data_IF_938650261503
#
_entry.id   IF_938650261503
#
_cell.length_a   1.000
_cell.length_b   1.000
_cell.length_c   1.000
_cell.angle_alpha   90.00
_cell.angle_beta   90.00
_cell.angle_gamma   90.00
#
_symmetry.space_group_name_H-M   'P 1'
#
loop_
_entity.id
_entity.type
_entity.pdbx_description
1 polymer ?
2 non-polymer ?
3 non-polymer ?
4 water ?
#
# COMPACT_ATOMS: atom_id res chain seq x y z
N UNK A 1 -2.52 -9.75 8.76
CA UNK A 1 -2.04 -11.14 8.71
C UNK A 1 -0.58 -11.22 8.25
N UNK A 2 0.12 -12.22 8.78
CA UNK A 2 1.47 -12.57 8.35
C UNK A 2 1.43 -13.15 6.95
N UNK A 3 2.38 -12.73 6.11
CA UNK A 3 2.33 -13.11 4.70
C UNK A 3 3.76 -13.29 4.19
N UNK A 4 4.03 -14.36 3.45
CA UNK A 4 5.33 -14.51 2.80
C UNK A 4 5.37 -13.69 1.52
N UNK A 5 6.37 -12.80 1.42
CA UNK A 5 6.55 -11.98 0.23
C UNK A 5 7.99 -12.09 -0.23
N UNK A 6 8.24 -11.78 -1.49
CA UNK A 6 9.62 -11.76 -2.00
C UNK A 6 10.19 -10.36 -1.89
N UNK A 7 11.39 -10.29 -1.33
CA UNK A 7 12.14 -9.06 -1.13
C UNK A 7 13.38 -9.12 -2.01
N UNK A 8 13.65 -8.03 -2.72
CA UNK A 8 14.79 -7.99 -3.64
C UNK A 8 16.11 -7.93 -2.87
N UNK A 9 17.02 -8.82 -3.22
CA UNK A 9 18.34 -8.90 -2.63
C UNK A 9 19.29 -7.83 -3.14
N UNK A 10 18.88 -7.11 -4.19
CA UNK A 10 19.65 -6.00 -4.70
C UNK A 10 19.27 -4.66 -4.09
N UNK A 11 17.97 -4.40 -3.89
CA UNK A 11 17.54 -3.08 -3.41
C UNK A 11 16.62 -3.14 -2.20
N UNK A 12 16.23 -4.33 -1.77
CA UNK A 12 15.34 -4.58 -0.64
C UNK A 12 13.90 -4.15 -0.85
N UNK A 13 13.47 -3.82 -2.07
CA UNK A 13 12.06 -3.56 -2.30
C UNK A 13 11.25 -4.81 -1.95
N UNK A 14 10.10 -4.61 -1.31
CA UNK A 14 9.21 -5.72 -0.94
C UNK A 14 7.78 -5.21 -0.95
N UNK A 15 6.83 -5.92 -1.55
CA UNK A 15 7.01 -7.11 -2.38
C UNK A 15 7.60 -6.73 -3.73
N UNK A 16 8.36 -7.66 -4.30
CA UNK A 16 8.64 -7.57 -5.72
C UNK A 16 7.32 -7.71 -6.46
N UNK A 17 7.15 -6.88 -7.47
CA UNK A 17 5.93 -6.85 -8.25
C UNK A 17 6.19 -7.36 -9.65
N UNK A 18 5.14 -7.92 -10.23
CA UNK A 18 5.09 -8.42 -11.60
C UNK A 18 5.81 -9.75 -11.76
N UNK A 19 7.13 -9.68 -11.67
CA UNK A 19 7.93 -10.88 -11.77
C UNK A 19 9.23 -10.71 -11.02
N UNK A 20 9.81 -11.82 -10.60
CA UNK A 20 11.07 -11.77 -9.88
C UNK A 20 12.12 -12.62 -10.56
N UNK A 21 13.32 -12.09 -10.72
CA UNK A 21 14.41 -12.82 -11.35
C UNK A 21 15.02 -13.65 -10.24
N UNK A 22 14.84 -14.95 -10.31
CA UNK A 22 15.16 -15.86 -9.23
C UNK A 22 16.37 -16.71 -9.54
N UNK A 23 17.28 -16.81 -8.56
CA UNK A 23 18.49 -17.59 -8.73
C UNK A 23 18.17 -19.08 -8.58
N UNK A 24 18.66 -19.86 -9.52
CA UNK A 24 18.48 -21.31 -9.48
C UNK A 24 19.49 -22.02 -8.59
N UNK A 25 20.55 -21.34 -8.14
CA UNK A 25 21.66 -21.97 -7.43
C UNK A 25 21.64 -21.63 -5.94
N UNK A 26 21.45 -20.37 -5.62
CA UNK A 26 21.46 -19.90 -4.25
C UNK A 26 20.23 -20.42 -3.53
N UNK A 27 20.25 -20.40 -2.19
CA UNK A 27 19.09 -20.93 -1.45
C UNK A 27 17.81 -20.10 -1.60
N UNK A 28 17.92 -18.77 -1.72
CA UNK A 28 16.75 -17.90 -1.56
C UNK A 28 17.07 -16.50 -2.06
N UNK A 29 17.42 -16.38 -3.33
CA UNK A 29 17.89 -15.14 -3.90
C UNK A 29 16.99 -14.66 -5.04
N UNK A 30 16.59 -13.40 -4.97
CA UNK A 30 15.68 -12.82 -5.94
C UNK A 30 16.08 -11.39 -6.22
N UNK A 31 15.89 -10.99 -7.47
CA UNK A 31 16.02 -9.58 -7.86
C UNK A 31 14.74 -9.09 -8.51
N UNK A 32 14.40 -7.83 -8.24
CA UNK A 32 13.34 -7.21 -9.00
C UNK A 32 13.82 -6.95 -10.42
N UNK A 33 12.89 -6.61 -11.30
CA UNK A 33 13.23 -6.41 -12.70
C UNK A 33 14.25 -5.30 -12.85
N UNK A 34 14.09 -4.21 -12.11
CA UNK A 34 15.01 -3.08 -12.26
C UNK A 34 16.43 -3.47 -11.87
N UNK A 35 16.60 -4.17 -10.74
CA UNK A 35 17.94 -4.56 -10.33
C UNK A 35 18.53 -5.56 -11.32
N UNK A 36 17.72 -6.50 -11.77
CA UNK A 36 18.20 -7.50 -12.73
C UNK A 36 18.75 -6.80 -13.96
N UNK A 37 18.11 -5.73 -14.39
CA UNK A 37 18.53 -5.05 -15.60
C UNK A 37 19.75 -4.17 -15.41
N UNK A 38 19.94 -3.52 -14.27
CA UNK A 38 21.00 -2.52 -14.15
C UNK A 38 22.09 -2.83 -13.12
N UNK A 39 21.95 -3.80 -12.24
CA UNK A 39 23.02 -4.03 -11.26
C UNK A 39 24.12 -4.94 -11.81
N UNK A 40 25.35 -4.54 -11.56
CA UNK A 40 26.43 -5.40 -11.90
C UNK A 40 26.58 -6.44 -10.84
N UNK A 41 27.11 -7.55 -11.24
CA UNK A 41 27.36 -8.66 -10.34
C UNK A 41 28.18 -8.32 -9.09
N UNK A 42 29.11 -7.38 -9.18
CA UNK A 42 29.94 -7.03 -8.04
C UNK A 42 29.14 -6.31 -7.00
N UNK A 43 28.01 -5.81 -7.39
CA UNK A 43 27.13 -5.23 -6.40
C UNK A 43 26.21 -6.26 -5.78
N UNK A 44 26.28 -7.50 -6.23
CA UNK A 44 25.33 -8.44 -5.63
C UNK A 44 25.97 -9.23 -4.49
N UNK A 45 25.17 -9.49 -3.46
CA UNK A 45 25.71 -10.10 -2.22
C UNK A 45 26.25 -11.51 -2.43
N UNK A 46 27.48 -11.77 -2.00
CA UNK A 46 27.95 -13.16 -1.97
C UNK A 46 27.02 -13.99 -1.13
N UNK A 47 26.85 -15.28 -1.45
CA UNK A 47 27.62 -16.03 -2.46
C UNK A 47 27.02 -16.05 -3.87
N UNK A 48 26.08 -15.15 -4.18
CA UNK A 48 25.56 -15.10 -5.53
C UNK A 48 26.61 -14.59 -6.50
N UNK A 49 26.71 -15.25 -7.67
CA UNK A 49 27.66 -14.87 -8.71
C UNK A 49 26.97 -14.80 -10.06
N UNK A 50 27.65 -14.12 -10.99
CA UNK A 50 27.07 -13.85 -12.30
C UNK A 50 26.82 -15.09 -13.15
N UNK A 51 27.51 -16.20 -12.87
CA UNK A 51 27.28 -17.42 -13.64
C UNK A 51 26.06 -18.19 -13.15
N UNK A 52 25.41 -17.74 -12.09
CA UNK A 52 24.23 -18.47 -11.61
C UNK A 52 23.05 -18.24 -12.55
N UNK A 53 22.43 -19.28 -13.10
CA UNK A 53 21.27 -19.03 -13.96
C UNK A 53 20.13 -18.44 -13.16
N UNK A 54 19.48 -17.46 -13.77
CA UNK A 54 18.34 -16.76 -13.20
C UNK A 54 17.11 -17.04 -14.04
N UNK A 55 15.97 -17.14 -13.41
CA UNK A 55 14.74 -17.40 -14.12
C UNK A 55 13.65 -16.43 -13.66
N UNK A 56 12.87 -15.96 -14.61
CA UNK A 56 11.82 -14.99 -14.33
C UNK A 56 10.54 -15.72 -13.92
N UNK A 57 10.09 -15.44 -12.70
CA UNK A 57 8.96 -16.12 -12.10
C UNK A 57 7.87 -15.08 -11.87
N UNK A 58 6.67 -15.27 -12.42
CA UNK A 58 5.57 -14.35 -12.13
C UNK A 58 5.26 -14.29 -10.65
N UNK A 59 4.92 -13.09 -10.19
CA UNK A 59 4.51 -12.92 -8.81
C UNK A 59 3.03 -13.27 -8.66
N UNK B 1 14.81 -12.77 -1.84
CA UNK B 1 14.63 -13.56 -0.62
C UNK B 1 13.18 -13.55 -0.14
N UNK B 2 12.80 -14.65 0.49
CA UNK B 2 11.52 -14.74 1.17
C UNK B 2 11.54 -13.94 2.47
N UNK B 3 10.45 -13.19 2.74
CA UNK B 3 10.40 -12.28 3.88
C UNK B 3 9.00 -12.33 4.47
N UNK B 4 8.90 -12.41 5.80
CA UNK B 4 7.60 -12.32 6.47
C UNK B 4 7.21 -10.85 6.51
N UNK B 5 6.02 -10.53 5.99
CA UNK B 5 5.51 -9.17 6.04
C UNK B 5 4.07 -9.21 6.52
N UNK B 6 3.63 -8.08 7.04
CA UNK B 6 2.25 -7.92 7.49
C UNK B 6 1.43 -7.30 6.38
N UNK B 7 0.30 -7.94 6.12
CA UNK B 7 -0.64 -7.57 5.09
C UNK B 7 -1.92 -7.17 5.78
N UNK B 8 -2.50 -6.08 5.36
CA UNK B 8 -3.72 -5.62 5.97
C UNK B 8 -4.92 -6.48 5.60
N UNK B 9 -5.65 -6.92 6.60
CA UNK B 9 -6.85 -7.71 6.38
C UNK B 9 -8.02 -6.86 5.95
N UNK B 10 -7.91 -5.53 6.04
CA UNK B 10 -8.96 -4.66 5.56
C UNK B 10 -8.84 -4.30 4.10
N UNK B 11 -7.61 -4.02 3.63
CA UNK B 11 -7.43 -3.55 2.25
C UNK B 11 -6.37 -4.31 1.46
N UNK B 12 -5.68 -5.26 2.08
CA UNK B 12 -4.64 -6.09 1.46
C UNK B 12 -3.38 -5.32 1.10
N UNK B 13 -3.20 -4.10 1.59
CA UNK B 13 -1.90 -3.45 1.41
C UNK B 13 -0.83 -4.29 2.09
N UNK B 14 0.33 -4.40 1.44
CA UNK B 14 1.45 -5.16 1.99
C UNK B 14 2.74 -4.54 1.44
N UNK B 15 3.77 -4.30 2.26
CA UNK B 15 3.74 -4.41 3.71
C UNK B 15 2.98 -3.26 4.34
N UNK B 16 2.37 -3.53 5.48
CA UNK B 16 1.98 -2.42 6.36
C UNK B 16 3.27 -1.78 6.82
N UNK B 17 3.29 -0.45 6.83
CA UNK B 17 4.49 0.29 7.17
C UNK B 17 4.31 1.06 8.46
N UNK B 18 5.42 1.19 9.19
CA UNK B 18 5.52 2.03 10.38
C UNK B 18 4.82 1.47 11.60
N UNK B 19 3.52 1.25 11.48
CA UNK B 19 2.84 0.59 12.58
C UNK B 19 1.62 -0.15 12.07
N UNK B 20 1.26 -1.22 12.77
CA UNK B 20 0.08 -1.99 12.41
C UNK B 20 -0.82 -2.16 13.61
N UNK B 21 -2.11 -1.98 13.40
CA UNK B 21 -3.10 -2.14 14.45
C UNK B 21 -3.46 -3.62 14.46
N UNK B 22 -3.08 -4.27 15.55
CA UNK B 22 -3.12 -5.72 15.65
C UNK B 22 -4.19 -6.18 16.63
N UNK B 23 -4.95 -7.21 16.21
CA UNK B 23 -6.01 -7.75 17.06
C UNK B 23 -5.39 -8.66 18.11
N UNK B 24 -5.81 -8.48 19.37
CA UNK B 24 -5.33 -9.31 20.45
C UNK B 24 -6.09 -10.63 20.58
N UNK B 25 -7.20 -10.78 19.87
CA UNK B 25 -8.10 -11.92 20.04
C UNK B 25 -7.99 -12.90 18.87
N UNK B 26 -8.03 -12.38 17.63
CA UNK B 26 -7.96 -13.21 16.44
C UNK B 26 -6.58 -13.86 16.29
N UNK B 27 -6.48 -14.91 15.48
CA UNK B 27 -5.17 -15.56 15.33
C UNK B 27 -4.11 -14.69 14.68
N UNK B 28 -4.47 -13.84 13.71
CA UNK B 28 -3.46 -13.28 12.81
C UNK B 28 -4.06 -12.14 12.02
N UNK B 29 -4.56 -11.11 12.71
CA UNK B 29 -5.36 -10.05 12.11
C UNK B 29 -4.68 -8.71 12.34
N UNK B 30 -4.48 -7.95 11.26
CA UNK B 30 -3.84 -6.66 11.29
C UNK B 30 -4.56 -5.68 10.37
N UNK B 31 -4.60 -4.43 10.81
CA UNK B 31 -5.05 -3.35 9.95
C UNK B 31 -3.98 -2.28 9.79
N UNK B 32 -3.91 -1.69 8.59
CA UNK B 32 -3.11 -0.51 8.42
C UNK B 32 -3.81 0.66 9.09
N UNK B 33 -3.08 1.77 9.23
CA UNK B 33 -3.61 2.94 9.90
C UNK B 33 -4.91 3.41 9.26
N UNK B 34 -4.96 3.43 7.93
CA UNK B 34 -6.13 3.97 7.24
C UNK B 34 -7.35 3.10 7.48
N UNK B 35 -7.19 1.78 7.40
CA UNK B 35 -8.31 0.90 7.66
C UNK B 35 -8.76 1.00 9.11
N UNK B 36 -7.80 1.07 10.05
CA UNK B 36 -8.17 1.18 11.45
C UNK B 36 -9.04 2.41 11.67
N UNK B 37 -8.69 3.51 11.00
CA UNK B 37 -9.44 4.74 11.17
C UNK B 37 -10.76 4.77 10.40
N UNK B 38 -10.89 4.11 9.25
CA UNK B 38 -12.04 4.33 8.36
C UNK B 38 -12.95 3.13 8.17
N UNK B 39 -12.53 1.91 8.44
CA UNK B 39 -13.39 0.77 8.16
C UNK B 39 -14.63 0.79 9.05
N UNK B 40 -15.79 0.56 8.44
CA UNK B 40 -17.02 0.52 9.22
C UNK B 40 -17.06 -0.73 10.08
N UNK B 41 -17.64 -0.59 11.28
CA UNK B 41 -17.65 -1.66 12.26
C UNK B 41 -18.35 -2.92 11.76
N UNK B 42 -19.39 -2.78 10.95
CA UNK B 42 -20.11 -3.93 10.40
C UNK B 42 -19.51 -4.46 9.11
N UNK B 43 -18.35 -3.94 8.69
CA UNK B 43 -17.66 -4.39 7.49
C UNK B 43 -16.29 -4.97 7.81
N UNK B 44 -16.06 -5.33 9.07
CA UNK B 44 -14.82 -6.00 9.42
C UNK B 44 -14.85 -7.45 8.91
N UNK B 45 -13.73 -7.98 8.43
CA UNK B 45 -13.72 -9.37 7.94
C UNK B 45 -13.97 -10.35 9.07
N UNK B 46 -15.04 -11.14 9.01
CA UNK B 46 -15.26 -12.14 10.04
C UNK B 46 -14.11 -13.10 10.07
N UNK B 47 -13.76 -13.64 11.25
CA UNK B 47 -14.43 -13.51 12.54
C UNK B 47 -13.94 -12.37 13.43
N UNK B 48 -13.23 -11.39 12.90
CA UNK B 48 -12.89 -10.22 13.70
C UNK B 48 -14.15 -9.41 13.99
N UNK B 49 -14.27 -8.92 15.21
CA UNK B 49 -15.42 -8.11 15.63
C UNK B 49 -14.93 -6.84 16.29
N UNK B 50 -15.84 -5.85 16.37
CA UNK B 50 -15.50 -4.51 16.85
C UNK B 50 -15.13 -4.45 18.33
N UNK B 51 -15.48 -5.46 19.12
CA UNK B 51 -15.12 -5.48 20.53
C UNK B 51 -13.74 -6.05 20.80
N UNK B 52 -13.05 -6.55 19.78
CA UNK B 52 -11.74 -7.10 20.01
C UNK B 52 -10.74 -5.98 20.29
N UNK B 53 -10.00 -6.03 21.40
CA UNK B 53 -8.98 -5.01 21.61
C UNK B 53 -7.88 -5.06 20.56
N UNK B 54 -7.49 -3.87 20.11
CA UNK B 54 -6.48 -3.67 19.07
C UNK B 54 -5.31 -2.95 19.71
N UNK B 55 -4.10 -3.30 19.30
CA UNK B 55 -2.91 -2.66 19.81
C UNK B 55 -2.03 -2.22 18.65
N UNK B 56 -1.44 -1.05 18.80
CA UNK B 56 -0.55 -0.47 17.79
C UNK B 56 0.84 -1.01 18.02
N UNK B 57 1.35 -1.73 17.02
CA UNK B 57 2.64 -2.41 17.08
C UNK B 57 3.58 -1.79 16.07
N UNK B 58 4.75 -1.34 16.49
CA UNK B 58 5.75 -0.84 15.52
C UNK B 58 6.15 -1.92 14.54
N UNK B 59 6.36 -1.53 13.29
CA UNK B 59 6.83 -2.46 12.25
C UNK B 59 8.36 -2.52 12.24
N UNK C 1 -6.21 1.25 -22.56
CA UNK C 1 -7.58 1.75 -22.67
C UNK C 1 -7.75 3.07 -21.93
N UNK C 2 -8.65 3.91 -22.45
CA UNK C 2 -9.05 5.14 -21.78
C UNK C 2 -9.89 4.76 -20.56
N UNK C 3 -9.66 5.45 -19.43
CA UNK C 3 -10.30 5.09 -18.16
C UNK C 3 -10.61 6.38 -17.41
N UNK C 4 -11.84 6.50 -16.91
CA UNK C 4 -12.21 7.63 -16.07
C UNK C 4 -11.62 7.43 -14.68
N UNK C 5 -10.85 8.40 -14.21
CA UNK C 5 -10.25 8.34 -12.88
C UNK C 5 -10.51 9.66 -12.17
N UNK C 6 -10.47 9.64 -10.85
CA UNK C 6 -10.62 10.89 -10.10
C UNK C 6 -9.25 11.47 -9.80
N UNK C 7 -9.12 12.77 -10.07
CA UNK C 7 -7.90 13.53 -9.87
C UNK C 7 -8.18 14.56 -8.79
N UNK C 8 -7.29 14.66 -7.81
CA UNK C 8 -7.48 15.62 -6.73
C UNK C 8 -7.33 17.04 -7.23
N UNK C 9 -8.33 17.88 -6.95
CA UNK C 9 -8.28 19.29 -7.33
C UNK C 9 -7.35 20.09 -6.43
N UNK C 10 -6.88 19.50 -5.32
CA UNK C 10 -5.94 20.17 -4.44
C UNK C 10 -4.48 19.94 -4.79
N UNK C 11 -4.13 18.71 -5.18
CA UNK C 11 -2.73 18.37 -5.43
C UNK C 11 -2.47 17.67 -6.77
N UNK C 12 -3.51 17.41 -7.56
CA UNK C 12 -3.44 16.78 -8.87
C UNK C 12 -3.02 15.32 -8.83
N UNK C 13 -2.95 14.68 -7.66
CA UNK C 13 -2.71 13.25 -7.63
C UNK C 13 -3.83 12.52 -8.37
N UNK C 14 -3.48 11.49 -9.14
CA UNK C 14 -4.47 10.71 -9.90
C UNK C 14 -3.90 9.31 -10.08
N UNK C 15 -4.68 8.26 -9.84
CA UNK C 15 -6.01 8.29 -9.26
C UNK C 15 -5.96 8.57 -7.76
N UNK C 16 -7.00 9.20 -7.25
CA UNK C 16 -7.16 9.26 -5.81
C UNK C 16 -7.37 7.83 -5.36
N UNK C 17 -6.75 7.46 -4.25
CA UNK C 17 -6.85 6.11 -3.76
C UNK C 17 -7.69 6.07 -2.49
N UNK C 18 -8.31 4.90 -2.30
CA UNK C 18 -9.09 4.55 -1.12
C UNK C 18 -10.45 5.24 -1.12
N UNK C 19 -10.44 6.54 -0.91
CA UNK C 19 -11.66 7.33 -0.91
C UNK C 19 -11.33 8.75 -1.35
N UNK C 20 -12.34 9.39 -1.95
CA UNK C 20 -12.22 10.78 -2.34
C UNK C 20 -13.22 11.58 -1.52
N UNK C 21 -12.80 12.76 -1.09
CA UNK C 21 -13.71 13.68 -0.42
C UNK C 21 -14.30 14.55 -1.51
N UNK C 22 -15.60 14.37 -1.74
CA UNK C 22 -16.27 14.93 -2.90
C UNK C 22 -17.20 16.06 -2.51
N UNK C 23 -17.15 17.13 -3.27
CA UNK C 23 -17.99 18.29 -2.99
C UNK C 23 -19.40 18.07 -3.53
N UNK C 24 -20.40 18.33 -2.68
CA UNK C 24 -21.79 18.19 -3.08
C UNK C 24 -22.31 19.40 -3.85
N UNK C 25 -21.57 20.49 -3.90
CA UNK C 25 -22.03 21.76 -4.45
C UNK C 25 -21.40 22.06 -5.80
N UNK C 26 -20.07 21.95 -5.88
CA UNK C 26 -19.36 22.23 -7.11
C UNK C 26 -19.70 21.18 -8.18
N UNK C 27 -19.42 21.50 -9.44
CA UNK C 27 -19.76 20.52 -10.51
C UNK C 27 -18.98 19.21 -10.46
N UNK C 28 -17.70 19.23 -10.08
CA UNK C 28 -16.82 18.10 -10.33
C UNK C 28 -15.54 18.26 -9.51
N UNK C 29 -15.69 18.32 -8.20
CA UNK C 29 -14.58 18.67 -7.30
C UNK C 29 -14.33 17.55 -6.30
N UNK C 30 -13.05 17.15 -6.19
CA UNK C 30 -12.64 16.09 -5.31
C UNK C 30 -11.33 16.45 -4.64
N UNK C 31 -11.20 16.04 -3.40
CA UNK C 31 -9.92 16.08 -2.71
C UNK C 31 -9.51 14.69 -2.26
N UNK C 32 -8.20 14.42 -2.34
CA UNK C 32 -7.68 13.24 -1.69
C UNK C 32 -7.71 13.43 -0.18
N UNK C 33 -7.51 12.32 0.54
CA UNK C 33 -7.59 12.36 1.99
C UNK C 33 -6.60 13.34 2.57
N UNK C 34 -5.39 13.39 2.01
CA UNK C 34 -4.37 14.28 2.55
C UNK C 34 -4.77 15.74 2.39
N UNK C 35 -5.25 16.11 1.20
CA UNK C 35 -5.66 17.49 0.98
C UNK C 35 -6.85 17.86 1.87
N UNK C 36 -7.83 16.95 1.99
CA UNK C 36 -8.99 17.24 2.83
C UNK C 36 -8.56 17.55 4.24
N UNK C 37 -7.55 16.83 4.74
CA UNK C 37 -7.06 17.04 6.10
C UNK C 37 -6.17 18.27 6.24
N UNK C 38 -5.42 18.66 5.21
CA UNK C 38 -4.36 19.66 5.38
C UNK C 38 -4.57 20.98 4.65
N UNK C 39 -5.38 21.04 3.59
CA UNK C 39 -5.44 22.29 2.84
C UNK C 39 -6.06 23.39 3.70
N UNK C 40 -5.43 24.57 3.68
CA UNK C 40 -5.98 25.69 4.43
C UNK C 40 -7.29 26.16 3.79
N UNK C 41 -8.20 26.62 4.64
CA UNK C 41 -9.55 26.98 4.19
C UNK C 41 -9.55 28.12 3.18
N UNK C 42 -8.59 29.02 3.26
CA UNK C 42 -8.49 30.14 2.34
C UNK C 42 -7.63 29.83 1.12
N UNK C 43 -7.17 28.59 0.99
CA UNK C 43 -6.34 28.13 -0.13
C UNK C 43 -7.04 27.06 -0.94
N UNK C 44 -8.35 26.98 -0.86
CA UNK C 44 -9.10 26.05 -1.68
C UNK C 44 -9.21 26.60 -3.10
N UNK C 45 -9.13 25.76 -4.13
CA UNK C 45 -9.24 26.26 -5.51
C UNK C 45 -10.63 26.83 -5.76
N UNK C 46 -10.76 28.11 -6.08
CA UNK C 46 -12.08 28.66 -6.38
C UNK C 46 -12.67 27.93 -7.59
N UNK C 47 -14.00 27.79 -7.64
CA UNK C 47 -15.02 28.36 -6.76
C UNK C 47 -15.41 27.45 -5.60
N UNK C 48 -14.60 26.46 -5.25
CA UNK C 48 -14.90 25.70 -4.04
C UNK C 48 -14.65 26.55 -2.81
N UNK C 49 -15.54 26.42 -1.82
CA UNK C 49 -15.42 27.15 -0.56
C UNK C 49 -15.57 26.19 0.62
N UNK C 50 -15.13 26.66 1.78
CA UNK C 50 -15.07 25.84 3.00
C UNK C 50 -16.42 25.43 3.54
N UNK C 51 -17.50 26.13 3.16
CA UNK C 51 -18.82 25.77 3.65
C UNK C 51 -19.51 24.70 2.80
N UNK C 52 -18.91 24.32 1.70
CA UNK C 52 -19.53 23.31 0.87
C UNK C 52 -19.47 21.93 1.53
N UNK C 53 -20.59 21.25 1.70
CA UNK C 53 -20.52 19.92 2.31
C UNK C 53 -19.76 18.96 1.43
N UNK C 54 -18.91 18.16 2.07
CA UNK C 54 -18.08 17.15 1.42
C UNK C 54 -18.52 15.77 1.89
N UNK C 55 -18.45 14.80 1.00
CA UNK C 55 -18.80 13.44 1.35
C UNK C 55 -17.70 12.49 0.90
N UNK C 56 -17.42 11.50 1.75
CA UNK C 56 -16.37 10.54 1.47
C UNK C 56 -16.94 9.41 0.61
N UNK C 57 -16.41 9.27 -0.58
CA UNK C 57 -16.87 8.25 -1.53
C UNK C 57 -15.76 7.23 -1.73
N UNK C 58 -16.01 5.94 -1.50
CA UNK C 58 -14.98 4.94 -1.80
C UNK C 58 -14.61 4.94 -3.27
N UNK C 59 -13.34 4.72 -3.54
CA UNK C 59 -12.84 4.56 -4.90
C UNK C 59 -13.03 3.10 -5.29
X LIG D 1 15.70 -4.51 -6.66
X LIG E 1 22.86 -17.13 -6.89
X LIG F 1 14.39 -21.44 -5.92
X LIG G 1 -5.75 -1.44 5.14
X LIG H 1 -10.13 -9.81 16.06
X LIG I 1 -0.92 -11.40 18.03
X LIG J 1 -4.74 16.04 -2.95
X LIG K 1 -17.29 22.92 -3.68
X LIG L 1 -21.07 14.96 -7.37
#
# INVERSE_FOLDING_TARGET
RSSVQYCCDGCSTVPILRRRWHCTVCPDFDLCEACYEVLDADRLPPPHTRDHPMTAIPI
RSSVQYCCDGCSTVPILRRRWHCTVCPDFDLCEACYEVLDADRLPPPHTRDHPMTAIPI
RSSVQYCCDGCSTVPILRRRWHCTVCPDFDLCEACYEVLDADRLPPPHTRDHPMTAIPI
ZN ZN
ZN ZN
NI NI
ZN ZN
ZN ZN
NI NI
ZN ZN
ZN ZN
NI NI
#
